data_IF_977506984128
#
_entry.id   IF_977506984128
#
_cell.length_a   1.000
_cell.length_b   1.000
_cell.length_c   1.000
_cell.angle_alpha   90.00
_cell.angle_beta   90.00
_cell.angle_gamma   90.00
#
_symmetry.space_group_name_H-M   'P 1'
#
loop_
_entity.id
_entity.type
_entity.pdbx_description
1 polymer ?
#
# COMPACT_ATOMS: atom_id res chain seq x y z
N UNK A 1 45.36 -19.18 16.17
CA UNK A 1 44.52 -19.97 16.89
C UNK A 1 43.72 -20.60 16.27
N UNK A 2 43.19 -21.92 15.90
CA UNK A 2 42.20 -22.91 15.47
C UNK A 2 41.27 -22.84 16.52
N UNK A 3 40.20 -22.45 16.70
CA UNK A 3 38.96 -22.63 17.11
C UNK A 3 38.38 -23.72 16.97
N UNK A 4 38.69 -25.26 17.39
CA UNK A 4 38.19 -26.07 16.87
C UNK A 4 37.03 -26.29 17.83
N UNK A 5 35.51 -26.32 17.03
CA UNK A 5 34.53 -26.24 17.86
C UNK A 5 34.44 -27.20 18.70
N UNK A 6 34.53 -27.67 19.71
CA UNK A 6 34.17 -28.91 20.63
C UNK A 6 33.10 -28.91 21.83
N UNK A 7 31.96 -29.68 21.35
CA UNK A 7 30.89 -29.22 22.26
C UNK A 7 31.46 -29.81 23.38
N UNK A 8 31.22 -29.49 24.41
CA UNK A 8 31.46 -29.68 25.89
C UNK A 8 29.81 -30.07 26.90
N UNK A 9 29.78 -31.01 28.09
CA UNK A 9 29.10 -30.93 28.74
C UNK A 9 29.19 -30.42 29.83
N UNK A 10 27.93 -29.79 30.15
CA UNK A 10 27.88 -29.04 31.41
C UNK A 10 27.51 -29.75 32.59
N UNK A 11 27.44 -29.25 34.05
CA UNK A 11 27.29 -30.32 35.17
C UNK A 11 26.11 -30.85 35.25
N UNK A 12 25.45 -30.66 34.18
CA UNK A 12 23.90 -31.23 34.06
C UNK A 12 23.33 -31.69 33.15
N UNK A 13 24.24 -32.19 31.75
CA UNK A 13 24.31 -33.00 31.05
C UNK A 13 23.89 -32.30 29.80
N UNK A 14 23.91 -30.90 29.94
CA UNK A 14 23.27 -30.56 28.44
C UNK A 14 24.43 -30.20 27.47
N UNK A 15 24.87 -30.15 26.19
CA UNK A 15 25.41 -30.04 25.63
C UNK A 15 25.30 -28.35 25.09
N UNK A 16 26.39 -27.52 25.40
CA UNK A 16 27.00 -26.82 25.10
C UNK A 16 27.86 -26.08 24.17
N UNK A 17 27.53 -25.10 23.60
CA UNK A 17 29.02 -24.08 22.09
C UNK A 17 28.91 -22.90 22.35
N UNK A 18 30.05 -23.01 21.69
CA UNK A 18 30.61 -21.51 21.86
C UNK A 18 30.13 -20.55 20.27
N UNK A 19 29.31 -19.87 20.55
CA UNK A 19 28.63 -18.93 19.66
C UNK A 19 29.75 -17.82 18.69
N UNK A 20 29.84 -18.03 17.64
CA UNK A 20 31.34 -17.32 16.62
C UNK A 20 31.07 -16.20 16.64
N UNK A 21 29.64 -15.16 17.13
CA UNK A 21 29.12 -13.99 16.71
C UNK A 21 29.68 -12.96 18.42
N UNK A 22 28.55 -13.65 19.09
CA UNK A 22 28.54 -13.02 20.37
C UNK A 22 29.75 -13.66 21.77
N UNK A 23 30.32 -15.04 20.84
CA UNK A 23 31.05 -15.39 21.86
C UNK A 23 31.09 -15.76 23.43
N UNK A 24 29.55 -15.88 23.23
CA UNK A 24 29.08 -16.46 24.46
C UNK A 24 28.92 -18.34 24.51
N UNK A 25 28.96 -18.95 25.17
CA UNK A 25 28.86 -20.62 25.49
C UNK A 25 26.91 -20.47 25.88
N UNK A 26 26.34 -21.62 25.16
CA UNK A 26 25.30 -21.40 25.17
C UNK A 26 24.30 -23.08 24.63
N UNK A 27 23.24 -23.26 25.18
CA UNK A 27 22.95 -24.80 25.34
C UNK A 27 22.93 -25.00 23.67
N UNK A 28 23.14 -26.07 22.56
CA UNK A 28 22.90 -26.22 21.29
C UNK A 28 21.21 -25.89 20.96
N UNK A 29 20.70 -26.22 21.33
CA UNK A 29 19.12 -25.66 21.04
C UNK A 29 18.66 -24.44 21.02
N UNK A 30 20.40 -23.37 21.57
CA UNK A 30 19.92 -21.80 21.17
C UNK A 30 20.57 -21.50 19.73
N UNK A 31 20.71 -22.51 18.96
CA UNK A 31 21.93 -22.45 17.58
C UNK A 31 20.35 -23.55 16.34
N UNK A 32 20.77 -22.81 15.47
CA UNK A 32 20.02 -23.52 13.98
C UNK A 32 20.83 -25.19 14.02
N UNK A 33 19.97 -26.30 13.72
CA UNK A 33 20.40 -27.19 13.29
C UNK A 33 20.00 -28.13 12.18
N UNK A 34 20.61 -28.70 11.45
CA UNK A 34 20.50 -29.25 10.20
C UNK A 34 20.71 -30.89 10.36
N UNK A 35 20.11 -31.42 9.55
CA UNK A 35 20.85 -33.01 9.36
C UNK A 35 21.54 -33.20 8.18
N UNK A 36 22.87 -33.38 7.88
CA UNK A 36 23.64 -33.70 6.91
C UNK A 36 24.16 -34.57 6.84
N UNK A 37 24.57 -35.25 5.61
CA UNK A 37 25.49 -36.27 5.07
C UNK A 37 26.88 -36.38 4.83
N UNK A 38 27.43 -36.76 5.21
CA UNK A 38 29.24 -37.35 4.68
C UNK A 38 29.20 -38.71 4.43
N UNK A 39 29.96 -38.89 3.31
CA UNK A 39 30.62 -40.23 3.02
C UNK A 39 31.34 -40.51 3.78
N UNK A 40 31.96 -39.82 5.10
CA UNK A 40 32.83 -40.44 5.90
C UNK A 40 31.82 -40.68 7.35
N UNK A 41 30.96 -39.59 7.51
CA UNK A 41 30.10 -39.90 9.20
C UNK A 41 29.08 -40.31 8.59
N UNK A 42 28.48 -40.60 7.61
CA UNK A 42 26.92 -40.62 7.20
C UNK A 42 26.13 -39.74 7.77
N UNK A 43 24.82 -39.81 8.16
CA UNK A 43 24.12 -38.89 8.93
C UNK A 43 24.59 -37.95 9.80
N UNK A 44 24.39 -36.60 9.83
CA UNK A 44 24.79 -35.90 11.64
C UNK A 44 24.45 -34.75 11.38
N UNK A 45 24.03 -34.13 12.93
CA UNK A 45 23.53 -33.00 12.87
C UNK A 45 24.46 -31.77 12.40
N UNK A 46 24.34 -31.06 11.86
CA UNK A 46 25.01 -29.95 11.89
C UNK A 46 24.59 -28.41 12.25
N UNK A 47 24.93 -28.21 13.45
CA UNK A 47 24.89 -26.76 14.30
C UNK A 47 25.68 -25.58 13.71
N UNK A 48 24.31 -24.46 13.35
CA UNK A 48 25.30 -23.24 12.89
C UNK A 48 26.45 -22.77 14.03
N UNK A 49 27.22 -21.78 13.23
CA UNK A 49 28.57 -21.76 14.16
C UNK A 49 27.44 -20.14 15.30
N UNK A 50 26.42 -19.75 15.05
CA UNK A 50 26.02 -18.62 15.53
C UNK A 50 24.99 -18.90 16.14
N UNK A 51 24.54 -18.26 17.36
CA UNK A 51 23.05 -18.59 18.01
C UNK A 51 21.99 -17.94 17.05
N UNK A 52 20.77 -18.11 17.45
CA UNK A 52 19.35 -17.64 16.94
C UNK A 52 19.62 -16.62 16.97
N UNK A 53 19.69 -15.91 18.21
CA UNK A 53 20.29 -14.22 18.70
C UNK A 53 20.62 -13.59 17.37
N UNK A 54 21.99 -13.85 17.00
CA UNK A 54 22.52 -13.60 16.36
C UNK A 54 22.26 -13.41 14.74
N UNK A 55 21.82 -14.49 14.55
CA UNK A 55 21.08 -14.82 13.44
C UNK A 55 19.89 -13.76 13.08
N UNK A 56 19.24 -13.97 14.13
CA UNK A 56 18.19 -12.69 14.11
C UNK A 56 18.48 -11.38 13.51
N UNK A 57 19.48 -11.04 14.65
CA UNK A 57 20.31 -9.49 14.29
C UNK A 57 21.08 -9.18 13.14
N UNK A 58 21.80 -10.36 12.27
CA UNK A 58 22.54 -10.18 11.29
C UNK A 58 21.26 -9.91 10.04
N UNK A 59 20.30 -10.39 10.07
CA UNK A 59 18.83 -10.24 9.73
C UNK A 59 18.38 -9.40 9.54
N UNK A 60 18.33 -8.81 10.80
CA UNK A 60 17.84 -7.26 10.54
C UNK A 60 18.29 -6.13 10.41
N UNK A 61 19.97 -6.24 10.43
CA UNK A 61 21.29 -5.53 9.80
C UNK A 61 20.85 -5.30 8.47
N UNK A 62 20.23 -6.87 7.73
CA UNK A 62 20.83 -6.81 6.42
C UNK A 62 19.09 -6.29 6.46
N UNK A 63 18.36 -6.27 6.66
CA UNK A 63 17.00 -6.09 6.25
C UNK A 63 17.14 -3.99 5.92
N UNK A 64 17.91 -3.78 7.46
CA UNK A 64 17.31 -2.14 7.41
C UNK A 64 18.42 -2.33 6.24
N UNK A 65 20.24 -2.46 6.34
CA UNK A 65 21.05 -1.68 4.81
C UNK A 65 19.98 -2.32 3.47
N UNK A 66 19.14 -3.39 3.44
CA UNK A 66 18.56 -3.47 2.15
C UNK A 66 16.44 -3.31 2.21
N UNK A 67 16.56 -2.49 2.85
CA UNK A 67 15.03 -1.92 2.80
C UNK A 67 14.24 -2.38 1.61
N UNK A 68 14.69 -1.43 0.69
CA UNK A 68 14.00 -1.03 -0.83
C UNK A 68 14.17 -2.45 -1.11
N UNK A 69 15.37 -3.49 -0.98
CA UNK A 69 14.63 -4.76 -1.83
C UNK A 69 13.58 -6.12 -0.72
N UNK A 70 13.38 -5.71 0.42
CA UNK A 70 12.47 -6.22 1.38
C UNK A 70 11.47 -5.63 0.95
N UNK A 71 11.17 -4.29 0.89
CA UNK A 71 9.57 -3.79 0.12
C UNK A 71 9.50 -4.24 -0.56
N UNK A 72 10.05 -4.32 -1.74
CA UNK A 72 9.91 -5.31 -3.50
C UNK A 72 9.16 -6.70 -3.36
N UNK A 73 10.20 -7.41 -1.95
CA UNK A 73 9.87 -8.58 -1.81
C UNK A 73 8.90 -8.43 -1.66
N UNK A 74 8.07 -8.05 -0.36
CA UNK A 74 6.84 -7.91 0.32
C UNK A 74 5.93 -7.42 -0.92
N UNK A 75 5.75 -6.44 -1.94
CA UNK A 75 5.28 -6.09 -2.60
C UNK A 75 4.52 -6.49 -4.02
N UNK A 76 5.36 -7.49 -4.04
CA UNK A 76 5.63 -8.93 -5.09
C UNK A 76 4.89 -10.16 -4.04
N UNK A 77 4.87 -10.31 -2.76
CA UNK A 77 3.65 -11.15 -2.19
C UNK A 77 2.77 -10.76 -2.31
N UNK A 78 2.54 -9.78 -1.52
CA UNK A 78 1.34 -9.15 -1.37
C UNK A 78 0.32 -9.06 -2.74
N UNK A 79 0.88 -8.71 -3.77
CA UNK A 79 -0.16 -8.86 -5.34
C UNK A 79 -0.69 -10.18 -5.41
N UNK A 80 -0.19 -11.22 -4.75
CA UNK A 80 -0.53 -12.59 -5.29
C UNK A 80 -1.88 -12.73 -4.78
N UNK A 81 -3.24 -13.07 -5.21
CA UNK A 81 -4.33 -13.63 -4.94
C UNK A 81 -4.30 -14.72 -3.76
N UNK A 82 -3.66 -15.23 -3.84
CA UNK A 82 -3.84 -16.72 -2.54
C UNK A 82 -3.35 -16.02 -0.96
N UNK A 83 -2.61 -15.19 -0.99
CA UNK A 83 -1.85 -14.10 0.23
C UNK A 83 -2.92 -13.11 0.87
N UNK A 84 -4.13 -12.55 0.12
CA UNK A 84 -5.06 -11.40 0.31
C UNK A 84 -5.84 -12.10 1.59
N UNK A 85 -6.39 -13.54 1.84
CA UNK A 85 -6.50 -13.74 2.72
C UNK A 85 -5.79 -13.43 4.17
N UNK A 86 -4.28 -14.20 4.61
CA UNK A 86 -3.47 -14.16 5.19
C UNK A 86 -3.32 -12.31 5.54
N UNK A 87 -3.21 -11.66 4.66
CA UNK A 87 -2.97 -10.34 4.55
C UNK A 87 -4.18 -9.62 5.70
N UNK A 88 -5.71 -10.10 4.77
CA UNK A 88 -6.74 -9.51 5.97
C UNK A 88 -6.80 -10.00 7.17
N UNK A 89 -6.48 -11.38 7.65
CA UNK A 89 -6.33 -11.97 8.37
C UNK A 89 -5.57 -10.89 9.63
N UNK A 90 -4.25 -11.22 8.91
CA UNK A 90 -3.15 -10.31 9.82
C UNK A 90 -3.59 -8.66 10.34
N UNK A 91 -4.21 -7.77 9.39
CA UNK A 91 -4.60 -6.69 9.44
C UNK A 91 -5.49 -6.91 10.62
N UNK A 92 -7.11 -7.84 10.55
CA UNK A 92 -7.83 -7.80 11.94
C UNK A 92 -7.22 -8.28 13.25
N UNK A 93 -6.24 -9.18 13.35
CA UNK A 93 -5.15 -9.34 14.09
C UNK A 93 -4.55 -7.80 14.94
N UNK A 94 -4.45 -7.16 13.60
CA UNK A 94 -3.61 -6.06 14.46
C UNK A 94 -4.51 -5.14 14.97
N UNK A 95 -5.78 -4.76 14.75
CA UNK A 95 -6.44 -4.25 15.05
C UNK A 95 -7.31 -4.48 16.13
N UNK A 96 -7.74 -6.39 16.70
CA UNK A 96 -8.38 -6.82 17.40
C UNK A 96 -7.10 -6.44 18.68
N UNK A 97 -6.02 -6.52 18.53
CA UNK A 97 -4.55 -6.36 19.40
C UNK A 97 -4.75 -4.79 19.87
N UNK A 98 -5.14 -3.95 19.69
CA UNK A 98 -4.92 -2.36 20.26
C UNK A 98 -3.27 -1.86 19.03
N UNK A 99 -3.19 -2.68 18.54
CA UNK A 99 -1.90 -2.17 17.94
C UNK A 99 -2.13 -1.12 17.01
N UNK A 100 -2.91 -0.66 16.01
CA UNK A 100 -3.73 0.36 15.39
C UNK A 100 -3.33 1.50 16.62
N UNK A 101 -4.51 1.32 16.92
CA UNK A 101 -4.50 2.18 18.20
C UNK A 101 -3.57 2.90 19.14
N UNK A 102 -2.57 1.24 19.43
CA UNK A 102 -1.24 2.07 19.40
C UNK A 102 -0.30 2.96 18.88
N UNK A 103 -0.37 2.54 17.42
CA UNK A 103 0.72 3.16 16.59
C UNK A 103 0.38 4.52 16.22
N UNK A 104 -1.55 4.87 16.15
CA UNK A 104 -2.26 6.26 16.34
C UNK A 104 -1.83 7.09 17.15
N UNK A 105 -1.74 6.66 18.28
CA UNK A 105 -1.66 7.16 19.81
C UNK A 105 0.04 7.52 19.57
N UNK A 106 0.82 6.97 19.40
CA UNK A 106 2.37 7.12 19.45
C UNK A 106 2.72 7.61 18.17
N UNK A 107 2.12 8.15 17.10
CA UNK A 107 2.64 8.44 15.71
C UNK A 107 1.72 9.91 15.75
N UNK A 108 1.26 10.77 16.61
CA UNK A 108 0.33 11.73 16.36
C UNK A 108 0.86 12.60 15.32
N UNK A 109 2.28 13.03 15.09
CA UNK A 109 2.31 13.88 14.02
C UNK A 109 2.33 13.08 12.43
N UNK A 110 3.02 11.79 12.49
CA UNK A 110 2.14 11.35 11.24
C UNK A 110 0.94 11.17 11.00
N UNK A 111 -0.38 11.42 12.02
CA UNK A 111 -1.68 11.49 11.67
C UNK A 111 -1.70 13.05 10.92
N UNK A 112 -1.17 13.70 11.69
CA UNK A 112 -1.16 15.15 11.28
C UNK A 112 -1.23 15.93 9.66
N UNK A 113 0.36 14.95 9.21
CA UNK A 113 1.09 15.05 8.36
C UNK A 113 -0.30 13.96 7.05
N UNK A 114 -0.58 13.33 7.53
CA UNK A 114 -1.86 12.64 6.27
C UNK A 114 -3.18 13.52 6.57
N UNK A 115 -3.76 14.09 7.71
CA UNK A 115 -4.64 14.62 7.70
C UNK A 115 -4.51 16.32 6.62
N UNK A 116 -3.47 16.66 6.91
CA UNK A 116 -2.98 17.73 5.61
C UNK A 116 -2.66 17.77 4.32
N UNK A 117 -2.10 16.38 4.19
CA UNK A 117 -2.18 16.04 2.37
C UNK A 117 -3.83 15.36 2.59
N UNK A 118 -4.43 15.23 3.61
CA UNK A 118 -6.09 15.15 2.53
C UNK A 118 -6.97 16.59 2.77
N UNK A 119 -6.50 17.51 3.32
CA UNK A 119 -7.12 18.67 3.29
C UNK A 119 -6.32 19.66 2.18
N UNK A 120 -5.88 19.00 1.62
CA UNK A 120 -4.61 20.11 0.27
C UNK A 120 -5.72 18.72 -0.41
N UNK A 121 -6.25 18.22 -0.63
CA UNK A 121 -7.71 17.79 -1.76
C UNK A 121 -8.96 17.69 -1.08
N UNK A 122 -9.33 18.48 -0.60
CA UNK A 122 -10.74 18.77 -0.34
C UNK A 122 -10.84 19.86 -1.97
N UNK A 123 -12.08 19.43 -2.61
CA UNK A 123 -13.02 19.63 -3.92
C UNK A 123 -13.10 21.24 -3.11
N UNK A 124 -13.16 22.46 -4.03
CA UNK A 124 -13.44 23.91 -3.49
C UNK A 124 -15.08 23.70 -4.81
N UNK A 125 -16.04 23.23 -4.74
CA UNK A 125 -16.79 22.62 -5.20
C UNK A 125 -17.97 22.94 -4.92
N UNK A 126 -18.85 24.11 -4.81
CA UNK A 126 -20.59 23.96 -4.17
C UNK A 126 -21.32 22.70 -5.31
N UNK A 127 -22.34 22.29 -4.57
CA UNK A 127 -23.17 20.88 -4.90
C UNK A 127 -24.10 21.17 -6.19
N UNK A 128 -24.29 22.48 -6.13
CA UNK A 128 -24.68 23.43 -7.73
C UNK A 128 -23.88 22.76 -9.07
N UNK A 129 -22.55 23.29 -8.62
CA UNK A 129 -21.49 23.19 -9.43
C UNK A 129 -21.40 21.62 -9.78
N UNK A 130 -21.02 20.93 -8.88
CA UNK A 130 -21.31 19.49 -8.87
C UNK A 130 -22.55 18.86 -9.29
N UNK A 131 -23.82 18.86 -9.22
CA UNK A 131 -24.56 18.39 -10.20
C UNK A 131 -24.41 18.82 -11.55
N UNK A 132 -23.90 20.08 -12.07
CA UNK A 132 -23.94 20.60 -13.65
C UNK A 132 -22.87 19.81 -14.03
N UNK A 133 -21.55 19.36 -13.30
CA UNK A 133 -20.34 18.89 -13.75
C UNK A 133 -21.13 17.04 -13.76
N UNK A 134 -21.58 16.63 -13.40
CA UNK A 134 -22.67 15.03 -12.90
C UNK A 134 -23.15 15.36 -14.25
N UNK A 135 -24.51 16.31 -14.68
CA UNK A 135 -24.93 16.32 -15.52
C UNK A 135 -24.38 16.13 -17.48
N UNK A 136 -23.83 17.13 -17.08
CA UNK A 136 -22.77 17.12 -18.69
C UNK A 136 -21.96 15.68 -18.62
N UNK A 137 -21.67 15.09 -17.85
CA UNK A 137 -21.51 13.84 -17.85
C UNK A 137 -22.56 12.81 -17.96
N UNK A 138 -23.76 13.05 -18.10
CA UNK A 138 -25.06 12.13 -18.28
C UNK A 138 -25.21 11.47 -16.67
N UNK A 139 -24.56 12.15 -15.47
CA UNK A 139 -24.83 11.32 -14.00
C UNK A 139 -23.99 9.89 -14.43
N UNK A 140 -23.17 9.83 -15.40
CA UNK A 140 -22.32 8.98 -15.98
C UNK A 140 -20.69 9.04 -14.94
N UNK A 141 -19.92 7.54 -14.67
CA UNK A 141 -18.46 7.95 -14.90
C UNK A 141 -18.44 8.66 -16.15
N UNK A 142 -17.03 9.26 -16.49
CA UNK A 142 -16.79 10.11 -17.15
C UNK A 142 -15.72 9.11 -17.84
N UNK A 143 -15.11 7.92 -17.47
CA UNK A 143 -14.30 7.24 -17.66
C UNK A 143 -15.03 6.03 -18.58
N UNK A 144 -15.76 5.68 -17.86
CA UNK A 144 -16.26 3.79 -18.05
C UNK A 144 -18.02 4.23 -18.47
N UNK A 145 -18.52 4.97 -18.07
CA UNK A 145 -19.72 4.92 -18.48
C UNK A 145 -20.64 4.24 -17.60
N UNK A 146 -20.29 4.01 -16.35
CA UNK A 146 -20.83 3.39 -15.04
C UNK A 146 -21.82 4.47 -14.48
N UNK A 147 -23.40 4.20 -14.56
CA UNK A 147 -24.17 5.13 -14.39
C UNK A 147 -24.25 5.48 -13.01
N UNK A 148 -24.56 6.39 -12.01
CA UNK A 148 -24.79 6.63 -10.83
C UNK A 148 -25.50 5.97 -10.49
N UNK A 149 -26.87 5.23 -10.86
CA UNK A 149 -27.69 4.01 -10.40
C UNK A 149 -26.48 2.84 -10.06
N UNK A 150 -26.12 2.67 -10.99
CA UNK A 150 -25.32 1.21 -10.69
C UNK A 150 -24.11 1.25 -10.22
N UNK A 151 -23.35 2.52 -9.87
CA UNK A 151 -22.46 2.65 -8.60
C UNK A 151 -23.32 2.95 -7.38
N UNK A 152 -24.43 3.55 -7.03
CA UNK A 152 -24.87 3.54 -5.91
C UNK A 152 -25.52 2.26 -5.33
N UNK A 153 -26.07 1.60 -6.20
CA UNK A 153 -26.68 -0.02 -6.01
C UNK A 153 -24.77 -0.89 -5.42
N UNK A 154 -24.23 -0.82 -6.20
CA UNK A 154 -22.67 -1.63 -5.95
C UNK A 154 -21.74 -1.01 -4.94
N UNK A 155 -22.14 0.26 -4.63
CA UNK A 155 -21.21 0.34 -3.75
C UNK A 155 -21.72 1.80 -2.28
N UNK A 156 -22.93 1.82 -2.61
CA UNK A 156 -24.09 2.75 -1.81
C UNK A 156 -23.02 4.27 -1.07
N UNK A 157 -23.26 5.09 -2.50
CA UNK A 157 -22.21 6.39 -2.46
C UNK A 157 -22.11 7.17 -4.39
N UNK A 158 -22.28 7.84 -3.71
CA UNK A 158 -22.22 8.89 -4.81
C UNK A 158 -20.99 8.75 -5.66
N UNK A 159 -21.13 9.25 -7.11
CA UNK A 159 -19.92 9.17 -8.17
C UNK A 159 -18.83 9.88 -7.20
N UNK A 160 -17.38 9.82 -7.49
CA UNK A 160 -16.49 10.48 -6.92
C UNK A 160 -15.97 11.97 -7.23
N UNK A 161 -16.14 13.25 -6.56
CA UNK A 161 -15.76 13.98 -7.46
C UNK A 161 -14.08 13.68 -7.40
N UNK A 162 -13.44 13.27 -8.58
CA UNK A 162 -12.17 13.34 -9.12
C UNK A 162 -11.03 14.46 -9.72
N UNK A 163 -10.18 14.19 -9.50
CA UNK A 163 -8.97 15.10 -9.72
C UNK A 163 -8.26 14.24 -11.22
N UNK A 164 -8.60 15.21 -11.84
CA UNK A 164 -7.70 14.65 -13.04
C UNK A 164 -6.31 14.58 -13.51
N UNK A 165 -5.73 15.87 -13.14
CA UNK A 165 -4.58 16.08 -12.30
C UNK A 165 -4.28 16.09 -10.85
N UNK A 166 -3.65 15.10 -10.25
CA UNK A 166 -3.03 14.84 -9.06
C UNK A 166 -3.22 15.82 -8.23
N UNK A 167 -1.75 17.35 -8.86
CA UNK A 167 -1.38 18.34 -8.08
C UNK A 167 -2.00 19.66 -8.93
N UNK A 168 -3.11 19.56 -9.58
CA UNK A 168 -4.19 20.13 -10.29
C UNK A 168 -4.96 21.21 -9.48
N UNK A 169 -5.82 22.11 -9.80
CA UNK A 169 -6.82 22.97 -8.66
C UNK A 169 -7.70 21.76 -8.14
N UNK A 170 -8.25 22.42 -7.10
CA UNK A 170 -8.92 21.91 -6.74
C UNK A 170 -10.86 22.42 -6.83
N UNK A 171 -10.77 23.16 -8.10
CA UNK A 171 -11.67 23.85 -8.61
C UNK A 171 -12.68 22.71 -9.39
N UNK A 172 -13.76 23.40 -10.37
CA UNK A 172 -14.53 22.59 -11.25
C UNK A 172 -13.77 22.32 -12.19
N UNK A 173 -12.60 23.04 -12.86
CA UNK A 173 -11.70 22.26 -13.86
C UNK A 173 -10.83 21.94 -14.29
N UNK A 174 -10.99 20.96 -12.44
CA UNK A 174 -9.75 20.07 -12.80
C UNK A 174 -10.65 18.52 -11.94
N UNK A 175 -12.14 18.71 -12.06
CA UNK A 175 -13.14 17.90 -11.42
C UNK A 175 -14.25 17.33 -12.48
N UNK A 176 -14.21 15.55 -12.20
CA UNK A 176 -14.90 14.72 -13.39
C UNK A 176 -15.88 14.09 -12.17
N UNK A 177 -16.89 13.45 -12.88
CA UNK A 177 -17.37 12.19 -12.12
C UNK A 177 -17.17 11.14 -12.10
N UNK A 178 -16.14 10.66 -11.58
CA UNK A 178 -16.43 8.75 -11.65
C UNK A 178 -16.63 7.99 -10.97
N UNK A 179 -16.47 6.19 -11.37
CA UNK A 179 -17.00 5.56 -10.07
C UNK A 179 -16.14 5.05 -9.30
N UNK A 180 -15.97 4.20 -7.58
CA UNK A 180 -15.07 4.19 -7.11
C UNK A 180 -13.75 2.87 -7.83
N UNK A 181 -14.31 2.25 -8.59
CA UNK A 181 -13.33 1.70 -9.24
C UNK A 181 -12.08 2.49 -10.31
N UNK A 182 -12.59 3.40 -10.94
CA UNK A 182 -11.99 3.76 -11.79
C UNK A 182 -10.33 5.16 -11.05
N UNK A 183 -11.46 5.46 -10.34
CA UNK A 183 -10.91 6.56 -9.33
C UNK A 183 -9.59 5.88 -8.80
N UNK A 184 -10.06 4.79 -8.00
CA UNK A 184 -8.84 3.78 -7.46
C UNK A 184 -7.91 3.20 -8.38
N UNK A 185 -7.94 3.14 -9.39
CA UNK A 185 -7.15 2.33 -10.83
C UNK A 185 -6.41 3.63 -11.09
N UNK A 186 -7.17 4.30 -11.29
CA UNK A 186 -6.14 5.83 -11.82
C UNK A 186 -5.58 6.47 -10.94
N UNK A 187 -5.93 6.22 -9.70
CA UNK A 187 -4.93 6.76 -8.40
C UNK A 187 -4.24 8.03 -9.06
N UNK A 188 -2.76 8.23 -8.56
CA UNK A 188 -1.95 9.22 -9.08
C UNK A 188 -1.69 9.48 -10.10
N UNK A 189 -2.03 8.44 -11.35
CA UNK A 189 -1.26 8.79 -12.91
C UNK A 189 -2.21 9.66 -13.39
N UNK A 190 -1.51 10.23 -14.23
CA UNK A 190 -1.50 11.33 -15.42
C UNK A 190 -2.80 10.40 -16.06
N UNK A 191 -3.70 11.42 -16.85
CA UNK A 191 -5.01 11.07 -17.69
C UNK A 191 -4.46 10.40 -18.97
N UNK A 192 -3.29 10.66 -19.70
CA UNK A 192 -2.97 10.29 -20.45
C UNK A 192 -2.02 9.01 -20.40
N UNK A 193 -1.45 8.40 -19.28
CA UNK A 193 -0.56 7.36 -18.81
C UNK A 193 -1.76 6.36 -18.19
N UNK A 194 -2.53 6.46 -17.91
CA UNK A 194 -4.01 5.75 -17.24
C UNK A 194 -5.50 5.30 -18.40
N UNK A 195 -5.70 6.42 -19.11
CA UNK A 195 -6.59 6.04 -19.90
C UNK A 195 -6.67 6.68 -21.39
N UNK A 196 -5.28 5.45 -22.07
CA UNK A 196 -5.41 5.28 -23.19
C UNK A 196 -6.05 4.01 -24.01
N UNK A 197 -5.17 3.84 -25.45
CA UNK A 197 -5.57 2.71 -25.86
C UNK A 197 -5.89 0.88 -25.10
N UNK A 198 -4.38 1.09 -24.57
CA UNK A 198 -4.30 -0.34 -23.62
C UNK A 198 -5.47 -0.44 -22.51
N UNK A 199 -6.09 0.49 -22.14
CA UNK A 199 -6.73 0.89 -20.63
C UNK A 199 -8.41 -0.16 -21.70
N UNK A 200 -8.89 -1.07 -20.99
CA UNK A 200 -10.15 -1.58 -21.14
C UNK A 200 -11.55 -0.99 -21.02
N UNK A 201 -11.37 0.12 -20.60
CA UNK A 201 -12.63 0.77 -20.48
C UNK A 201 -12.31 2.75 -21.40
N UNK A 202 -11.29 2.45 -22.20
CA UNK A 202 -10.86 3.48 -23.18
C UNK A 202 -11.94 3.71 -24.15
N UNK A 203 -12.51 5.06 -24.27
CA UNK A 203 -13.58 5.51 -25.28
C UNK A 203 -13.12 7.15 -25.76
N UNK A 204 -12.66 7.24 -27.11
CA UNK A 204 -12.20 8.20 -27.35
C UNK A 204 -12.94 9.67 -27.49
N UNK A 205 -14.64 9.21 -27.25
CA UNK A 205 -15.69 10.10 -27.34
C UNK A 205 -15.69 10.60 -25.96
N UNK A 206 -15.27 9.97 -24.84
CA UNK A 206 -14.98 10.19 -23.59
C UNK A 206 -14.16 10.80 -23.37
N UNK A 207 -12.79 10.46 -23.68
CA UNK A 207 -11.59 11.36 -23.46
C UNK A 207 -11.76 12.97 -24.11
N UNK A 208 -12.40 12.79 -24.96
CA UNK A 208 -12.92 14.41 -26.08
C UNK A 208 -13.60 14.79 -25.08
N UNK A 209 -14.88 14.33 -24.48
CA UNK A 209 -16.04 14.80 -23.49
C UNK A 209 -14.90 15.12 -21.98
N UNK A 210 -14.17 15.23 -21.63
CA UNK A 210 -13.24 15.06 -20.74
C UNK A 210 -12.23 15.90 -20.98
N UNK A 211 -11.79 16.22 -22.10
CA UNK A 211 -11.07 17.21 -22.68
C UNK A 211 -11.21 18.59 -23.04
N UNK A 212 -12.76 18.09 -23.27
CA UNK A 212 -13.69 19.80 -23.37
C UNK A 212 -14.29 19.97 -22.48
N UNK A 213 -14.39 19.65 -21.02
CA UNK A 213 -15.16 19.73 -19.90
C UNK A 213 -13.73 20.51 -19.40
N UNK A 214 -12.67 20.43 -19.59
CA UNK A 214 -11.47 20.64 -18.45
C UNK A 214 -11.09 22.08 -19.40
N UNK A 215 -10.98 22.16 -20.73
CA UNK A 215 -10.35 22.70 -21.15
C UNK A 215 -10.97 24.35 -21.31
N UNK A 216 -12.88 24.24 -20.94
CA UNK A 216 -13.54 24.90 -21.84
C UNK A 216 -14.99 24.82 -21.26
N UNK A 217 -15.48 23.67 -21.19
CA UNK A 217 -17.42 23.84 -21.29
C UNK A 217 -17.58 24.32 -19.46
N UNK A 218 -16.69 23.50 -18.32
CA UNK A 218 -16.83 24.03 -16.98
C UNK A 218 -17.23 25.79 -16.66
N UNK A 219 -16.46 26.45 -17.64
CA UNK A 219 -16.42 27.56 -17.51
C UNK A 219 -17.67 28.74 -17.29
N UNK A 220 -18.76 27.58 -18.10
CA UNK A 220 -20.48 28.35 -18.17
C UNK A 220 -20.82 27.65 -17.21
N UNK A 221 -20.50 27.23 -16.17
CA UNK A 221 -21.31 26.89 -15.05
C UNK A 221 -20.21 27.18 -13.59
N UNK A 222 -19.45 28.05 -13.75
CA UNK A 222 -18.79 29.27 -12.64
C UNK A 222 -19.20 30.28 -12.91
N UNK A 223 -19.62 31.00 -14.09
CA UNK A 223 -19.95 32.16 -14.49
C UNK A 223 -21.33 32.24 -13.62
N UNK A 224 -22.36 31.32 -14.02
CA UNK A 224 -23.47 31.48 -13.90
C UNK A 224 -23.74 31.62 -12.02
N UNK A 225 -22.78 31.49 -11.37
CA UNK A 225 -22.96 31.97 -9.82
C UNK A 225 -22.35 33.19 -9.59
N UNK A 226 -21.57 34.13 -9.91
CA UNK A 226 -21.93 35.62 -10.13
C UNK A 226 -22.96 36.67 -10.37
N UNK A 227 -23.61 35.84 -10.46
CA UNK A 227 -24.80 36.76 -11.05
C UNK A 227 -25.75 36.78 -10.06
N UNK A 228 -25.81 36.39 -8.71
CA UNK A 228 -26.43 36.07 -7.81
C UNK A 228 -25.74 36.80 -6.47
N UNK A 229 -24.82 37.99 -6.77
CA UNK A 229 -24.28 38.78 -5.86
C UNK A 229 -24.87 40.02 -6.03
N UNK A 230 -25.67 40.54 -7.05
CA UNK A 230 -26.30 41.87 -6.58
C UNK A 230 -27.57 42.04 -5.82
#
# INVERSE_FOLDING_TARGET
MQIKAVLYWDLRGDTMKLCSDCKLEKSVDDFYSQEKYSKRKGKYIYYQPYCKNCATLRVLKWEDNNRERKNARMKKWSSKPENIPTLRRNQKNYRMRGKQLEWQRNNKDKLREYNKKREEKIHKITDQEWNACKNYFNNECAYCGMTYTEHKNQHNQDLHREHVEPEGKDDLSNCIPSCKNCNSSKGTKLINEWYNISNKKFSVERLTAINKWLNEDYKKYMENNACFLI
#
